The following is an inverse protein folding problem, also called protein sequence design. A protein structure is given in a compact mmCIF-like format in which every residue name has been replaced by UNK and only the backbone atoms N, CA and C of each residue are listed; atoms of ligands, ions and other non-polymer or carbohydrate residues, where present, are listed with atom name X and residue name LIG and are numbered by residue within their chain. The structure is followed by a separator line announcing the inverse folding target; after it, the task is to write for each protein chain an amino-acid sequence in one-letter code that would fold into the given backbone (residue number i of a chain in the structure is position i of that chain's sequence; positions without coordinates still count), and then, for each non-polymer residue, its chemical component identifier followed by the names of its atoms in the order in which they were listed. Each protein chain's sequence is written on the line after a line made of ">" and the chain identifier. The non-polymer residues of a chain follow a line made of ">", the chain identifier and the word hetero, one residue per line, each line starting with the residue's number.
data_IF_311737537105
#
_entry.id   IF_311737537105
#
_cell.length_a   1.000
_cell.length_b   1.000
_cell.length_c   1.000
_cell.angle_alpha   90.00
_cell.angle_beta   90.00
_cell.angle_gamma   90.00
#
_symmetry.space_group_name_H-M   'P 1'
#
loop_
_entity.id
_entity.type
_entity.pdbx_description
1 polymer ?
#
# COMPACT_ATOMS: atom_id res chain seq x y z
N UNK A 1 3.36 3.47 7.36
CA UNK A 1 4.12 4.69 8.12
C UNK A 1 5.77 4.59 7.86
N UNK A 2 6.67 5.64 7.78
CA UNK A 2 7.67 4.94 7.61
C UNK A 2 8.37 4.54 8.57
N UNK A 3 9.29 3.74 8.35
CA UNK A 3 10.53 2.91 9.10
C UNK A 3 11.45 3.02 9.22
N UNK A 4 12.33 3.24 8.20
CA UNK A 4 13.59 4.27 8.51
C UNK A 4 13.48 5.51 8.44
N UNK A 5 14.90 5.91 8.01
CA UNK A 5 14.94 7.99 8.08
C UNK A 5 13.84 8.75 9.31
N UNK A 6 14.16 8.34 10.73
CA UNK A 6 13.54 9.04 11.71
C UNK A 6 12.01 8.27 11.67
N UNK A 7 11.44 7.13 11.53
CA UNK A 7 10.81 6.29 11.51
C UNK A 7 10.55 5.17 12.93
N UNK A 8 10.05 3.97 12.57
CA UNK A 8 9.85 3.13 13.48
C UNK A 8 11.07 2.64 14.41
N UNK A 9 12.09 2.41 13.36
CA UNK A 9 13.08 1.93 13.86
C UNK A 9 14.06 3.08 15.17
N UNK A 10 13.72 4.42 15.09
CA UNK A 10 13.96 5.16 16.29
C UNK A 10 13.10 5.95 16.97
N UNK A 11 11.93 6.06 16.35
CA UNK A 11 10.65 6.43 17.11
C UNK A 11 9.58 5.56 17.30
N UNK A 12 9.72 4.70 17.76
CA UNK A 12 8.79 3.41 18.00
C UNK A 12 7.55 3.51 18.62
N UNK A 13 7.61 4.01 19.91
CA UNK A 13 6.32 4.50 20.58
C UNK A 13 5.62 5.53 19.30
N UNK A 14 6.35 6.93 18.99
CA UNK A 14 5.42 7.55 18.45
C UNK A 14 4.74 7.59 17.34
N UNK A 15 5.00 6.06 16.51
CA UNK A 15 5.10 6.31 15.04
C UNK A 15 3.89 4.89 15.52
N UNK A 16 4.10 4.36 16.38
CA UNK A 16 2.82 3.10 16.72
C UNK A 16 1.59 4.10 17.28
N UNK A 17 1.46 4.84 17.92
CA UNK A 17 0.52 5.86 18.20
C UNK A 17 -0.09 6.55 16.72
N UNK A 18 0.90 6.87 16.03
CA UNK A 18 0.29 7.60 14.84
C UNK A 18 -0.39 6.52 14.32
N UNK A 19 0.11 4.76 13.71
CA UNK A 19 -0.94 4.22 13.23
C UNK A 19 -2.10 3.86 14.03
N UNK A 20 -2.03 4.14 15.56
CA UNK A 20 -3.32 3.80 16.41
C UNK A 20 -4.28 4.59 15.61
N UNK A 21 -3.78 6.10 15.71
CA UNK A 21 -4.89 6.90 15.23
C UNK A 21 -5.45 6.46 14.07
N UNK A 22 -5.11 6.31 12.94
CA UNK A 22 -5.56 6.36 11.75
C UNK A 22 -6.44 4.86 11.81
N UNK A 23 -5.85 3.91 12.27
CA UNK A 23 -6.76 2.72 12.73
C UNK A 23 -7.94 2.75 13.11
N UNK A 24 -7.94 3.61 14.00
CA UNK A 24 -8.90 3.83 15.02
C UNK A 24 -10.66 4.55 14.14
N UNK A 25 -9.52 5.62 13.66
CA UNK A 25 -10.37 6.70 13.38
C UNK A 25 -11.04 5.62 11.85
N UNK A 26 -9.63 4.89 10.61
CA UNK A 26 -10.88 3.69 10.02
C UNK A 26 -11.63 3.37 10.54
N UNK A 27 -11.66 2.26 11.28
CA UNK A 27 -12.87 1.57 12.49
C UNK A 27 -13.74 2.62 12.35
N UNK A 28 -13.74 3.40 13.30
CA UNK A 28 -14.96 4.44 13.28
C UNK A 28 -15.56 5.03 12.29
N UNK A 29 -14.76 5.14 11.22
CA UNK A 29 -15.66 5.30 9.74
C UNK A 29 -16.45 4.46 8.76
N UNK A 30 -16.41 2.87 9.77
CA UNK A 30 -16.20 1.82 8.74
C UNK A 30 -15.22 1.86 7.45
N UNK A 31 -14.23 2.15 7.30
CA UNK A 31 -13.21 2.28 6.15
C UNK A 31 -12.29 1.18 6.45
N UNK A 32 -11.65 0.09 5.61
CA UNK A 32 -11.01 -0.75 5.43
C UNK A 32 -9.81 0.07 5.54
N UNK A 33 -8.39 -0.54 6.38
CA UNK A 33 -7.05 0.13 6.88
C UNK A 33 -6.01 -0.33 6.47
N UNK A 34 -4.78 -0.21 5.84
CA UNK A 34 -4.14 -1.29 5.23
C UNK A 34 -2.91 -0.32 6.54
N UNK A 35 -2.24 -1.31 6.83
CA UNK A 35 -1.54 -1.04 7.79
C UNK A 35 0.28 -1.44 7.64
N UNK A 36 0.76 -0.63 6.59
CA UNK A 36 1.91 -0.50 5.90
C UNK A 36 3.41 -0.49 6.89
N UNK A 37 4.04 -1.67 6.48
CA UNK A 37 5.47 -1.18 7.10
C UNK A 37 6.29 -1.19 6.35
N UNK A 38 6.73 0.35 5.79
CA UNK A 38 7.18 0.94 4.81
C UNK A 38 8.54 1.33 4.77
N UNK A 39 9.20 -0.02 4.59
CA UNK A 39 10.46 0.09 4.20
C UNK A 39 10.95 -0.82 2.50
N UNK A 40 12.35 -0.83 2.74
CA UNK A 40 13.29 -1.70 1.68
C UNK A 40 13.63 -2.13 2.10
N UNK A 41 14.08 -2.85 3.60
CA UNK A 41 15.07 -4.16 3.82
C UNK A 41 14.94 -4.84 4.66
N UNK A 42 13.42 -5.05 5.08
CA UNK A 42 12.75 -5.35 6.28
C UNK A 42 13.65 -7.10 5.96
N UNK A 43 13.91 -7.81 5.51
CA UNK A 43 14.75 -8.58 5.63
C UNK A 43 15.75 -8.96 6.36
N UNK A 44 16.46 -7.62 6.52
CA UNK A 44 17.73 -7.61 7.35
C UNK A 44 16.87 -8.22 8.43
N UNK A 45 18.18 -8.69 9.30
CA UNK A 45 17.76 -9.46 10.86
C UNK A 45 16.99 -8.99 11.72
N UNK A 46 17.38 -7.39 11.73
CA UNK A 46 17.32 -6.68 12.85
C UNK A 46 15.87 -5.94 12.75
N UNK A 47 15.84 -5.27 11.37
CA UNK A 47 14.73 -5.38 10.38
C UNK A 47 13.10 -6.22 10.78
N UNK A 48 13.70 -7.20 10.83
CA UNK A 48 13.00 -8.62 10.87
C UNK A 48 12.31 -8.41 12.22
N UNK A 49 13.28 -8.50 13.19
CA UNK A 49 12.90 -8.44 14.49
C UNK A 49 11.71 -7.40 14.86
N UNK A 50 12.11 -6.35 14.68
CA UNK A 50 11.06 -4.76 14.58
C UNK A 50 9.94 -5.39 13.76
N UNK A 51 9.47 -5.70 12.78
CA UNK A 51 8.36 -5.86 11.91
C UNK A 51 7.67 -6.82 12.93
N UNK A 52 8.26 -8.16 13.03
CA UNK A 52 7.66 -9.18 14.04
C UNK A 52 7.03 -8.77 15.29
N UNK A 53 7.55 -7.74 16.20
CA UNK A 53 7.44 -7.01 17.19
C UNK A 53 6.02 -5.90 17.01
N UNK A 54 6.29 -5.33 15.44
CA UNK A 54 5.13 -4.54 15.58
C UNK A 54 4.12 -5.08 15.14
N UNK A 55 4.04 -6.18 14.25
CA UNK A 55 2.53 -6.78 13.80
C UNK A 55 1.99 -7.77 14.99
N UNK A 56 2.96 -8.58 15.94
CA UNK A 56 2.42 -9.02 16.91
C UNK A 56 2.13 -7.71 17.79
N UNK A 57 2.09 -6.61 18.11
CA UNK A 57 1.38 -5.62 18.80
C UNK A 57 0.15 -5.31 18.16
N UNK A 58 -0.02 -5.31 16.67
CA UNK A 58 -0.86 -4.77 15.92
C UNK A 58 -2.49 -5.84 16.01
N UNK A 59 -1.61 -6.81 15.30
CA UNK A 59 -2.68 -8.40 15.53
C UNK A 59 -3.54 -8.89 17.12
N UNK A 60 -2.58 -8.25 18.05
CA UNK A 60 -2.68 -8.41 19.63
C UNK A 60 -3.90 -7.62 19.95
N UNK A 61 -4.21 -6.39 19.00
CA UNK A 61 -4.86 -5.25 19.47
C UNK A 61 -5.47 -4.57 18.70
N UNK A 62 -5.82 -5.48 17.12
CA UNK A 62 -7.14 -5.29 16.22
C UNK A 62 -7.38 -6.33 15.69
N UNK A 63 -6.75 -7.78 15.75
CA UNK A 63 -7.21 -8.90 15.27
C UNK A 63 -8.50 -9.79 14.71
N UNK A 64 -9.19 -9.02 15.80
CA UNK A 64 -10.83 -9.21 15.77
C UNK A 64 -11.73 -8.54 14.60
N UNK A 65 -10.99 -7.06 14.79
CA UNK A 65 -11.49 -5.84 13.22
C UNK A 65 -11.57 -6.34 11.52
N UNK A 66 -12.43 -6.53 11.40
CA UNK A 66 -12.53 -7.14 9.75
C UNK A 66 -12.09 -5.75 9.00
N UNK A 67 -11.94 -4.47 9.63
CA UNK A 67 -11.58 -3.53 8.90
C UNK A 67 -9.42 -3.78 8.53
N UNK A 68 -9.35 -4.48 8.98
CA UNK A 68 -7.65 -4.54 9.07
C UNK A 68 -6.77 -5.20 8.18
N UNK A 69 -5.88 -4.81 7.21
CA UNK A 69 -4.97 -5.59 6.17
C UNK A 69 -3.95 -5.33 6.42
N UNK A 70 -3.08 -6.46 6.28
CA UNK A 70 -1.39 -5.84 7.25
C UNK A 70 -0.51 -5.77 5.46
N UNK A 71 0.14 -4.53 5.40
CA UNK A 71 1.33 -4.84 4.47
C UNK A 71 2.20 -4.98 4.87
N UNK A 72 3.20 -6.22 4.87
CA UNK A 72 3.97 -6.22 5.60
C UNK A 72 5.54 -5.76 5.12
N UNK A 73 5.24 -5.58 4.02
CA UNK A 73 6.80 -5.18 3.47
C UNK A 73 6.54 -4.21 2.23
N UNK A 74 6.70 -3.22 2.21
CA UNK A 74 5.83 -2.08 1.24
C UNK A 74 6.92 -2.32 0.11
N UNK A 75 8.09 -2.08 -0.23
CA UNK A 75 8.80 -2.37 -0.88
C UNK A 75 10.09 -2.70 -1.03
N UNK A 76 10.26 -3.99 -1.19
CA UNK A 76 11.54 -5.13 -1.20
C UNK A 76 12.78 -4.68 -2.40
N UNK A 77 13.51 -4.23 -2.18
CA UNK A 77 15.01 -4.06 -2.88
C UNK A 77 16.13 -4.87 -2.70
N UNK A 78 17.31 -4.83 -3.42
CA UNK A 78 18.32 -5.72 -3.52
C UNK A 78 17.92 -7.13 -2.79
N UNK A 79 16.86 -7.86 -2.88
CA UNK A 79 16.85 -9.40 -2.23
C UNK A 79 16.34 -9.99 -3.47
N UNK A 80 16.42 -11.36 -3.42
CA UNK A 80 16.09 -12.32 -4.46
C UNK A 80 14.38 -12.65 -3.83
N UNK A 81 13.48 -12.85 -4.40
CA UNK A 81 12.11 -13.74 -4.00
C UNK A 81 12.33 -14.62 -2.84
N UNK A 82 13.26 -15.65 -3.20
CA UNK A 82 13.40 -16.42 -1.65
C UNK A 82 13.58 -15.91 -0.38
N UNK A 83 14.76 -14.91 -0.63
CA UNK A 83 14.72 -14.43 1.13
C UNK A 83 13.73 -12.78 1.32
N UNK A 84 13.00 -12.65 0.20
CA UNK A 84 12.03 -11.44 0.81
C UNK A 84 10.76 -12.75 1.34
N UNK A 85 10.57 -14.00 0.80
CA UNK A 85 9.69 -14.77 1.48
C UNK A 85 10.00 -15.34 2.43
N UNK A 86 11.11 -15.45 2.77
CA UNK A 86 11.43 -16.26 4.33
C UNK A 86 11.06 -15.40 5.04
N UNK A 87 11.15 -13.84 4.82
CA UNK A 87 10.87 -12.77 5.96
C UNK A 87 9.32 -12.39 5.79
N UNK A 88 8.34 -12.88 5.00
CA UNK A 88 7.00 -13.12 5.23
C UNK A 88 6.56 -13.86 5.76
N UNK A 89 7.32 -15.36 5.87
CA UNK A 89 6.86 -16.36 6.35
C UNK A 89 6.34 -16.22 7.72
N UNK A 90 8.04 -15.28 8.63
CA UNK A 90 7.77 -15.26 9.81
C UNK A 90 7.29 -14.35 10.21
N UNK A 91 6.88 -12.81 9.55
CA UNK A 91 5.97 -11.99 9.86
C UNK A 91 4.57 -12.72 9.98
N UNK A 92 4.59 -12.95 8.82
CA UNK A 92 2.74 -14.01 8.56
C UNK A 92 2.60 -15.07 10.32
N UNK A 93 3.36 -15.65 10.18
CA UNK A 93 3.51 -16.41 11.19
C UNK A 93 2.77 -16.08 12.40
N UNK A 94 3.90 -14.71 13.32
CA UNK A 94 3.70 -13.75 14.05
C UNK A 94 2.03 -13.31 14.25
N UNK A 95 1.48 -12.63 12.96
CA UNK A 95 -0.01 -12.39 12.48
C UNK A 95 -0.63 -13.20 12.85
N UNK A 96 -0.85 -14.51 12.36
CA UNK A 96 -1.84 -15.55 12.55
C UNK A 96 -1.44 -16.24 13.68
N UNK A 97 -0.78 -16.05 14.88
CA UNK A 97 -0.65 -15.87 16.12
C UNK A 97 -1.87 -15.65 16.70
N UNK A 98 -2.55 -14.36 16.17
CA UNK A 98 -3.43 -13.81 17.18
C UNK A 98 -4.48 -13.34 16.10
N UNK A 99 -4.55 -13.12 15.03
CA UNK A 99 -4.91 -12.99 13.87
C UNK A 99 -5.42 -14.04 12.46
N UNK A 100 -6.58 -15.05 12.51
CA UNK A 100 -6.60 -16.31 11.70
C UNK A 100 -6.86 -15.54 10.54
N UNK A 101 -7.20 -14.60 10.01
CA UNK A 101 -8.41 -14.08 9.08
C UNK A 101 -8.02 -13.23 8.11
N UNK A 102 -7.76 -12.01 8.81
CA UNK A 102 -7.60 -10.98 8.19
C UNK A 102 -6.87 -10.92 6.90
N UNK A 103 -6.87 -10.32 6.02
CA UNK A 103 -5.63 -10.07 4.99
C UNK A 103 -4.61 -9.54 4.87
N UNK A 104 -3.36 -10.28 4.44
CA UNK A 104 -1.81 -9.94 4.16
C UNK A 104 -1.77 -9.76 2.46
N UNK A 105 -0.90 -8.65 2.65
CA UNK A 105 -0.22 -8.69 1.69
C UNK A 105 1.53 -7.92 1.46
N UNK A 106 1.49 -8.98 0.65
CA UNK A 106 3.31 -9.28 0.98
C UNK A 106 4.17 -8.75 -0.38
N UNK A 107 4.78 -7.72 0.06
CA UNK A 107 5.41 -7.15 -0.90
C UNK A 107 6.49 -8.26 -1.89
N UNK A 108 7.10 -7.69 -2.99
CA UNK A 108 7.02 -8.57 -3.69
C UNK A 108 8.56 -7.31 -4.97
N UNK A 109 9.88 -8.23 -4.99
CA UNK A 109 10.98 -8.10 -5.13
C UNK A 109 10.89 -6.68 -6.58
N UNK A 110 12.08 -5.73 -6.50
CA UNK A 110 12.07 -4.78 -7.39
C UNK A 110 11.09 -3.53 -6.88
N UNK A 111 10.97 -3.17 -5.74
CA UNK A 111 9.93 -2.26 -5.27
C UNK A 111 8.68 -2.83 -5.67
N UNK A 112 8.30 -3.35 -5.39
CA UNK A 112 7.28 -4.36 -5.83
C UNK A 112 6.49 -4.41 -7.18
N UNK A 113 7.58 -4.38 -7.95
CA UNK A 113 7.03 -4.27 -9.12
C UNK A 113 7.20 -5.94 -10.18
N UNK A 114 7.97 -7.14 -9.47
CA UNK A 114 8.00 -7.96 -9.87
C UNK A 114 7.09 -9.23 -9.05
N UNK A 115 5.55 -9.37 -9.19
CA UNK A 115 4.59 -9.63 -9.08
C UNK A 115 4.59 -11.14 -9.49
N UNK A 116 5.01 -11.26 -10.71
CA UNK A 116 5.01 -12.19 -11.73
C UNK A 116 6.05 -13.33 -11.18
N UNK A 117 7.07 -13.05 -10.42
CA UNK A 117 7.95 -13.73 -10.12
C UNK A 117 7.78 -14.08 -8.76
N UNK A 118 7.37 -13.23 -8.00
CA UNK A 118 6.31 -14.02 -6.45
C UNK A 118 5.23 -15.32 -7.19
N UNK A 119 4.52 -14.85 -8.28
CA UNK A 119 3.25 -15.85 -8.62
C UNK A 119 4.03 -17.30 -8.92
N UNK A 120 5.04 -17.58 -9.28
CA UNK A 120 5.70 -19.01 -9.97
C UNK A 120 6.23 -19.47 -8.92
N UNK A 121 6.20 -19.28 -7.48
CA UNK A 121 6.53 -19.68 -6.05
C UNK A 121 5.92 -18.70 -4.52
N UNK A 122 4.63 -19.19 -4.70
CA UNK A 122 3.81 -18.29 -3.98
C UNK A 122 4.38 -18.16 -2.64
N UNK A 123 3.76 -18.06 -1.33
CA UNK A 123 3.41 -18.09 -0.23
C UNK A 123 2.57 -18.80 0.27
N UNK A 124 2.56 -20.17 0.97
CA UNK A 124 1.85 -21.22 1.23
C UNK A 124 1.06 -20.50 2.52
N UNK A 125 -0.22 -20.43 2.29
CA UNK A 125 -1.48 -20.04 3.51
C UNK A 125 -3.09 -19.60 2.45
N UNK A 126 -3.80 -18.66 3.82
CA UNK A 126 -5.01 -18.04 3.03
C UNK A 126 -4.87 -16.68 3.38
N UNK A 127 -5.72 -16.37 2.71
CA UNK A 127 -5.84 -15.10 2.65
C UNK A 127 -4.40 -13.97 2.48
N UNK A 128 -3.87 -14.41 1.77
CA UNK A 128 -2.47 -13.71 1.71
C UNK A 128 -2.85 -13.22 -0.03
N UNK A 129 -2.80 -11.74 -0.28
CA UNK A 129 -2.64 -10.90 -1.36
C UNK A 129 -0.57 -10.99 -1.48
N UNK A 130 -0.50 -10.14 -3.08
CA UNK A 130 0.35 -9.68 -3.19
C UNK A 130 0.83 -8.03 -3.35
N UNK A 131 1.87 -7.65 -3.16
CA UNK A 131 1.66 -6.08 -4.04
C UNK A 131 2.41 -5.93 -4.98
N UNK A 132 1.87 -5.15 -5.55
CA UNK A 132 2.41 -4.66 -6.93
C UNK A 132 1.97 -3.00 -6.72
N UNK A 133 3.35 -2.33 -7.40
CA UNK A 133 3.45 -1.02 -7.61
C UNK A 133 3.84 0.48 -8.50
N UNK A 134 2.75 0.59 -8.80
CA UNK A 134 3.62 1.06 -9.99
C UNK A 134 3.16 2.87 -10.28
N UNK A 135 4.00 3.69 -11.22
CA UNK A 135 4.13 4.93 -11.32
C UNK A 135 3.75 5.31 -12.68
N UNK A 136 2.38 5.97 -13.11
CA UNK A 136 1.66 5.42 -15.09
C UNK A 136 3.14 6.81 -15.58
N UNK A 137 3.66 7.34 -15.34
CA UNK A 137 4.34 8.05 -16.16
C UNK A 137 5.75 7.19 -16.32
N UNK A 138 6.14 6.24 -15.38
CA UNK A 138 7.36 5.78 -15.56
C UNK A 138 7.04 4.07 -15.83
N UNK A 139 5.82 3.57 -15.66
CA UNK A 139 5.67 2.05 -15.73
C UNK A 139 4.49 2.01 -16.90
N UNK A 140 4.62 1.68 -17.80
CA UNK A 140 3.77 1.20 -19.02
C UNK A 140 3.12 -0.55 -19.22
N UNK A 141 3.26 -0.70 -20.69
CA UNK A 141 2.31 -1.94 -20.81
C UNK A 141 2.99 -3.34 -19.74
N UNK A 142 4.96 -3.83 -20.45
CA UNK A 142 5.54 -4.45 -20.15
C UNK A 142 5.19 -4.75 -18.39
N UNK A 143 4.78 -3.57 -17.22
CA UNK A 143 4.74 -3.84 -16.16
C UNK A 143 3.07 -4.21 -16.10
N UNK A 144 1.75 -4.00 -16.78
CA UNK A 144 0.94 -4.42 -16.76
C UNK A 144 0.88 -6.20 -17.15
N UNK A 145 1.72 -6.43 -17.92
CA UNK A 145 2.09 -8.05 -18.28
C UNK A 145 2.45 -8.82 -17.49
N UNK A 146 3.31 -8.36 -16.74
CA UNK A 146 3.75 -8.83 -15.40
C UNK A 146 2.40 -9.09 -14.28
N UNK A 147 1.84 -8.50 -13.92
CA UNK A 147 0.30 -8.54 -13.44
C UNK A 147 -0.39 -9.34 -13.80
N UNK A 148 -0.88 -9.55 -15.30
CA UNK A 148 -1.34 -10.24 -15.93
C UNK A 148 -0.77 -11.76 -16.04
N UNK A 149 0.17 -11.87 -16.28
CA UNK A 149 1.25 -13.11 -15.76
C UNK A 149 0.94 -13.98 -14.81
N UNK A 150 0.62 -12.86 -13.65
CA UNK A 150 0.42 -13.06 -11.59
C UNK A 150 -0.99 -13.42 -11.46
N UNK A 151 -2.19 -12.77 -12.52
CA UNK A 151 -3.25 -13.44 -12.16
C UNK A 151 -3.45 -14.55 -13.13
N UNK A 152 -2.95 -14.75 -13.98
CA UNK A 152 -3.06 -15.94 -14.90
C UNK A 152 -2.60 -17.29 -13.84
N UNK A 153 -1.52 -16.85 -12.79
CA UNK A 153 -0.97 -18.09 -12.12
C UNK A 153 -2.49 -18.00 -10.87
N UNK A 154 -3.50 -17.59 -10.95
CA UNK A 154 -3.91 -17.11 -9.73
C UNK A 154 -3.47 -16.59 -8.94
N UNK A 155 -2.43 -15.70 -8.63
CA UNK A 155 -2.16 -14.56 -7.69
C UNK A 155 -3.05 -13.93 -7.26
N UNK A 156 -3.63 -13.56 -6.28
CA UNK A 156 -4.53 -12.48 -5.82
C UNK A 156 -2.88 -11.21 -5.88
N UNK A 157 -3.41 -10.47 -6.50
CA UNK A 157 -2.71 -9.03 -6.49
C UNK A 157 -3.60 -8.00 -5.31
N UNK A 158 -3.20 -6.97 -4.94
CA UNK A 158 -3.25 -5.71 -4.49
C UNK A 158 -2.11 -4.37 -4.88
N UNK A 159 -2.91 -3.49 -5.73
CA UNK A 159 -1.95 -2.25 -5.80
C UNK A 159 -2.15 -1.43 -4.53
N UNK A 160 -1.01 -1.66 -3.87
CA UNK A 160 -1.07 -1.14 -2.46
C UNK A 160 -0.40 0.41 -2.21
N UNK A 161 0.25 0.71 -3.74
CA UNK A 161 0.54 1.96 -3.80
C UNK A 161 0.65 2.13 -5.29
N UNK A 162 0.17 3.26 -6.17
CA UNK A 162 0.64 4.05 -7.26
C UNK A 162 0.59 5.19 -7.51
N UNK A 163 1.03 6.18 -8.05
CA UNK A 163 1.19 7.21 -8.53
C UNK A 163 0.87 7.84 -10.53
N UNK A 164 0.26 8.81 -10.20
CA UNK A 164 -0.35 9.68 -11.49
C UNK A 164 0.95 10.31 -12.17
N UNK A 165 2.13 10.10 -11.56
CA UNK A 165 3.63 10.99 -12.11
C UNK A 165 4.66 9.79 -12.37
N UNK A 166 5.95 10.45 -12.45
CA UNK A 166 7.01 9.40 -12.89
C UNK A 166 7.50 9.20 -11.26
N UNK A 167 8.49 7.66 -11.14
CA UNK A 167 8.83 6.98 -10.30
C UNK A 167 9.44 8.02 -9.22
N UNK A 168 9.84 9.38 -9.40
CA UNK A 168 10.66 9.83 -8.59
C UNK A 168 9.69 10.74 -7.63
N UNK A 169 8.68 10.38 -7.75
CA UNK A 169 7.45 11.44 -7.37
C UNK A 169 6.98 12.88 -7.57
N UNK A 170 7.94 12.72 -9.02
CA UNK A 170 7.83 14.08 -9.65
C UNK A 170 7.58 14.01 -10.93
N UNK A 171 7.52 15.27 -11.52
CA UNK A 171 6.89 15.37 -12.85
C UNK A 171 5.61 15.88 -13.38
N UNK A 172 5.37 15.56 -14.62
CA UNK A 172 3.77 15.95 -15.10
C UNK A 172 3.02 14.81 -14.55
N UNK A 173 2.20 15.03 -14.26
CA UNK A 173 0.85 13.96 -14.06
C UNK A 173 0.45 13.61 -16.18
N UNK A 174 0.47 12.00 -16.06
CA UNK A 174 0.19 11.27 -17.37
C UNK A 174 -1.59 10.81 -17.22
N UNK A 175 -2.02 11.69 -17.84
CA UNK A 175 -3.41 11.33 -17.62
C UNK A 175 -3.59 9.85 -18.31
N UNK A 176 -3.30 9.77 -19.85
CA UNK A 176 -3.41 8.73 -20.51
C UNK A 176 -3.14 7.49 -19.90
N UNK A 177 -1.90 7.40 -19.49
CA UNK A 177 -1.29 6.28 -19.00
C UNK A 177 -2.12 5.75 -17.53
N UNK A 178 -2.16 6.78 -16.60
CA UNK A 178 -3.26 6.66 -15.86
C UNK A 178 -4.58 6.07 -15.88
N UNK A 179 -5.67 6.57 -17.03
CA UNK A 179 -6.81 6.45 -17.65
C UNK A 179 -6.54 4.48 -17.91
N UNK A 180 -5.28 4.16 -18.48
CA UNK A 180 -5.09 2.89 -19.18
C UNK A 180 -4.79 1.56 -18.03
N UNK A 181 -4.23 2.50 -17.02
CA UNK A 181 -4.14 1.43 -15.62
C UNK A 181 -5.46 1.73 -14.85
N UNK A 182 -6.26 2.69 -14.46
CA UNK A 182 -7.18 2.62 -13.92
C UNK A 182 -8.21 1.58 -14.54
N UNK A 183 -8.46 1.59 -15.81
CA UNK A 183 -9.38 0.47 -16.74
C UNK A 183 -8.76 -1.23 -16.29
N UNK A 184 -7.13 -1.37 -16.80
CA UNK A 184 -6.96 -2.55 -16.58
C UNK A 184 -7.52 -2.81 -14.93
N UNK A 185 -7.01 -2.19 -14.05
CA UNK A 185 -7.11 -2.96 -12.44
C UNK A 185 -8.42 -3.20 -12.32
N UNK A 186 -9.60 -2.49 -13.23
CA UNK A 186 -11.14 -2.33 -12.71
C UNK A 186 -11.24 -3.72 -13.83
N UNK A 187 -11.30 -3.89 -14.52
CA UNK A 187 -11.58 -5.06 -15.38
C UNK A 187 -10.84 -6.42 -14.66
N UNK A 188 -9.80 -6.29 -13.93
CA UNK A 188 -8.97 -7.74 -13.19
C UNK A 188 -9.67 -7.40 -11.67
N UNK A 189 -10.50 -6.35 -11.20
CA UNK A 189 -10.82 -6.56 -9.96
C UNK A 189 -10.35 -6.48 -9.03
N UNK A 190 -8.75 -5.47 -9.11
CA UNK A 190 -7.61 -5.22 -8.33
C UNK A 190 -8.03 -4.16 -7.44
N UNK A 191 -7.40 -3.99 -6.03
CA UNK A 191 -8.03 -2.84 -5.25
C UNK A 191 -6.38 -1.92 -5.66
N UNK A 192 -7.05 -0.94 -5.42
CA UNK A 192 -6.07 0.08 -5.32
C UNK A 192 -5.65 1.44 -4.63
N UNK A 193 -4.45 2.34 -4.26
CA UNK A 193 -4.52 2.88 -3.35
C UNK A 193 -3.31 3.64 -3.62
N UNK A 194 -3.55 5.44 -3.90
CA UNK A 194 -2.49 6.38 -4.35
C UNK A 194 -1.84 7.09 -3.52
N UNK A 195 -0.53 7.32 -3.84
CA UNK A 195 0.72 8.47 -3.37
C UNK A 195 0.33 9.74 -3.85
N UNK A 196 0.43 10.41 -3.09
CA UNK A 196 -0.58 9.99 -1.40
C UNK A 196 -0.82 11.60 -0.96
N UNK A 197 -1.27 11.39 0.35
CA UNK A 197 -2.22 12.10 0.93
C UNK A 197 -0.59 12.76 2.06
N UNK A 198 -0.12 14.05 0.99
CA UNK A 198 0.87 14.56 1.72
C UNK A 198 0.85 15.99 1.18
N UNK A 199 1.74 17.13 2.22
CA UNK A 199 2.02 18.13 1.55
C UNK A 199 3.37 18.49 1.26
N UNK A 200 4.38 17.66 0.38
CA UNK A 200 5.46 17.32 0.14
C UNK A 200 5.37 18.47 -0.96
N UNK A 201 6.65 19.15 -1.29
CA UNK A 201 6.28 20.04 -2.79
C UNK A 201 7.22 19.36 -4.20
N UNK A 202 6.09 18.09 -4.34
CA UNK A 202 6.23 17.72 -5.41
C UNK A 202 4.77 17.19 -5.86
N UNK A 203 4.55 16.76 -7.34
CA UNK A 203 3.31 16.74 -8.09
C UNK A 203 2.72 14.88 -7.84
N UNK A 204 3.52 14.06 -6.87
CA UNK A 204 2.59 13.04 -6.52
C UNK A 204 1.79 13.25 -4.85
N UNK A 205 1.94 14.58 -4.52
CA UNK A 205 1.43 14.97 -3.11
C UNK A 205 0.32 15.39 -3.73
N UNK A 206 -0.98 14.78 -2.52
CA UNK A 206 -2.59 15.63 -3.20
C UNK A 206 -2.89 16.92 -2.80
N UNK A 207 -1.94 16.89 -1.82
CA UNK A 207 -2.18 18.23 -1.23
C UNK A 207 -0.66 19.46 -1.26
N UNK A 208 -1.32 20.79 -1.81
CA UNK A 208 -0.42 21.82 -1.86
C UNK A 208 0.62 21.85 -0.77
N UNK A 209 1.76 22.80 -0.86
CA UNK A 209 2.86 23.00 0.17
C UNK A 209 2.05 23.81 1.07
N UNK A 210 2.56 23.72 2.45
CA UNK A 210 1.81 24.25 3.76
C UNK A 210 0.63 23.80 3.97
N UNK A 211 -0.27 22.94 3.51
CA UNK A 211 -1.55 22.84 4.01
C UNK A 211 -1.47 21.73 5.25
N UNK A 212 -2.59 22.43 6.38
CA UNK A 212 -2.82 21.66 7.30
C UNK A 212 -3.94 20.74 7.09
N UNK A 213 -4.24 19.54 8.47
CA UNK A 213 -5.17 18.57 8.00
C UNK A 213 -6.40 19.14 8.03
N UNK A 214 -6.56 20.38 8.94
CA UNK A 214 -7.97 20.82 8.88
C UNK A 214 -8.76 20.85 7.11
N UNK A 215 -7.63 21.46 6.50
CA UNK A 215 -7.68 21.50 4.72
C UNK A 215 -7.50 20.49 4.03
N UNK A 216 -8.10 19.13 4.58
CA UNK A 216 -7.64 17.95 3.54
C UNK A 216 -8.84 17.90 2.41
N UNK A 217 -10.15 18.44 2.97
CA UNK A 217 -11.33 18.36 2.75
C UNK A 217 -11.27 19.70 1.33
N UNK A 218 -10.32 20.83 1.74
CA UNK A 218 -10.24 21.96 1.10
C UNK A 218 -9.84 21.81 -0.62
N UNK A 219 -10.78 22.11 -1.31
CA UNK A 219 -10.55 21.94 -3.10
C UNK A 219 -9.76 22.76 -3.63
N UNK A 220 -9.37 24.14 -2.81
CA UNK A 220 -8.32 24.88 -3.15
C UNK A 220 -6.82 24.52 -2.80
N UNK A 221 -6.60 23.84 -2.26
CA UNK A 221 -5.45 22.84 -1.09
C UNK A 221 -5.23 21.80 -2.12
N UNK A 222 -5.71 21.31 -2.86
CA UNK A 222 -5.66 19.89 -3.98
C UNK A 222 -4.51 20.52 -5.07
N UNK A 223 -3.35 19.37 -5.31
CA UNK A 223 -2.48 19.57 -6.26
C UNK A 223 -3.67 19.28 -7.85
N UNK A 224 -2.80 19.16 -8.68
CA UNK A 224 -3.47 18.77 -9.93
C UNK A 224 -3.57 17.69 -9.99
N UNK A 225 -2.77 16.66 -9.47
CA UNK A 225 -2.84 15.21 -9.29
C UNK A 225 -3.77 14.54 -8.47
N UNK A 226 -3.42 15.32 -7.08
CA UNK A 226 -4.64 14.99 -5.88
C UNK A 226 -6.03 15.54 -6.43
N UNK A 227 -6.53 16.77 -6.99
CA UNK A 227 -7.80 16.79 -7.97
C UNK A 227 -7.88 15.32 -8.83
N UNK A 228 -7.39 15.33 -9.66
CA UNK A 228 -7.14 14.26 -10.63
C UNK A 228 -7.66 13.28 -10.42
N UNK A 229 -6.80 12.17 -9.36
CA UNK A 229 -7.19 10.91 -8.48
C UNK A 229 -8.60 11.29 -7.63
N UNK A 230 -8.98 12.39 -7.02
CA UNK A 230 -10.39 12.43 -6.31
C UNK A 230 -11.27 12.34 -7.64
N UNK A 231 -11.51 12.94 -8.83
CA UNK A 231 -12.39 12.59 -9.30
C UNK A 231 -12.38 11.79 -10.16
N UNK A 232 -11.73 10.79 -10.47
CA UNK A 232 -11.62 9.20 -10.90
C UNK A 232 -12.15 8.70 -9.25
N UNK A 233 -11.72 8.40 -8.31
CA UNK A 233 -12.03 7.80 -7.20
C UNK A 233 -13.69 7.63 -7.08
N UNK A 234 -14.53 9.04 -7.32
CA UNK A 234 -15.46 9.66 -6.70
C UNK A 234 -16.54 9.49 -8.50
N UNK A 235 -16.04 9.07 -9.38
CA UNK A 235 -16.80 8.19 -10.54
C UNK A 235 -16.94 7.02 -10.41
N UNK A 236 -16.25 6.24 -9.08
CA UNK A 236 -16.37 4.72 -9.64
C UNK A 236 -17.75 4.59 -8.25
N UNK A 237 -18.16 3.35 -8.46
CA UNK A 237 -19.45 2.39 -7.89
C UNK A 237 -18.52 2.27 -6.58
N UNK A 238 -18.84 2.84 -5.55
CA UNK A 238 -17.93 3.13 -3.96
C UNK A 238 -18.67 1.79 -3.13
N UNK A 239 -20.11 1.41 -3.81
CA UNK A 239 -20.92 0.88 -2.76
C UNK A 239 -21.92 1.62 -1.42
N UNK A 240 -21.20 2.75 -1.44
CA UNK A 240 -21.62 3.78 -0.61
C UNK A 240 -22.30 4.62 -1.14
N UNK A 241 -23.45 4.98 -0.20
CA UNK A 241 -24.31 6.06 -0.61
C UNK A 241 -23.18 7.36 0.58
N UNK A 242 -23.06 8.04 -0.05
CA UNK A 242 -22.18 9.21 0.66
C UNK A 242 -23.59 10.10 0.28
N UNK A 243 -24.11 10.56 1.37
CA UNK A 243 -24.79 11.84 1.50
C UNK A 243 -23.97 13.02 1.59
N UNK A 244 -23.96 13.83 0.73
CA UNK A 244 -23.50 15.13 0.44
C UNK A 244 -23.53 15.78 2.24
N UNK A 245 -23.01 16.03 3.18
CA UNK A 245 -23.45 17.00 3.79
C UNK A 245 -22.69 18.02 3.38
#
# INVERSE_FOLDING_TARGET
>A
MGVEFGGYLQHPETEYENIKTVIEAAIENGMYVLVDWHEEHAYLPEHTAASIKFFTNISTTYGNYPHIIYEIFNEPSNATWDVIKAYHIQVINAIRANDPNNVIVAGTPNWSSDVDVAAEDPINGTNIAYTFHFYAASHGQSFRDKVSKAISLNLPVFVTEYGVVTYTGNGPVNETSSQIWWDFLDQNLLSYVNWSIENKNETAAALMPNSVASQVGDKSRWTYGGAFVNKMLWSKDQGLVCTAG
#
